data_IF_983505432405
#
_entry.id   IF_983505432405
#
_cell.length_a   1.000
_cell.length_b   1.000
_cell.length_c   1.000
_cell.angle_alpha   90.00
_cell.angle_beta   90.00
_cell.angle_gamma   90.00
#
_symmetry.space_group_name_H-M   'P 1'
#
loop_
_entity.id
_entity.type
_entity.pdbx_description
1 polymer ?
#
# COMPACT_ATOMS: atom_id res chain seq x y z
N UNK A 1 -20.49 0.68 -27.21
CA UNK A 1 -20.46 1.23 -25.53
C UNK A 1 -21.54 0.28 -24.74
N UNK A 2 -22.93 0.62 -25.20
CA UNK A 2 -24.05 -0.46 -24.24
C UNK A 2 -24.04 -1.90 -24.09
N UNK A 3 -23.27 -2.60 -25.23
CA UNK A 3 -22.73 -3.88 -25.34
C UNK A 3 -21.80 -4.38 -23.95
N UNK A 4 -20.56 -3.53 -23.89
CA UNK A 4 -19.30 -3.86 -23.21
C UNK A 4 -20.18 -3.54 -21.77
N UNK A 5 -20.99 -3.02 -21.39
CA UNK A 5 -21.46 -2.99 -20.06
C UNK A 5 -21.95 -3.95 -19.49
N UNK A 6 -22.85 -4.43 -20.27
CA UNK A 6 -24.08 -5.13 -20.17
C UNK A 6 -22.90 -6.97 -20.21
N UNK A 7 -21.36 -7.09 -20.09
CA UNK A 7 -20.69 -8.37 -20.66
C UNK A 7 -21.00 -8.72 -19.17
N UNK A 8 -20.84 -10.14 -18.47
CA UNK A 8 -20.35 -10.65 -17.73
C UNK A 8 -18.58 -9.99 -16.59
N UNK A 9 -18.82 -9.88 -15.93
CA UNK A 9 -17.82 -9.36 -15.04
C UNK A 9 -17.26 -10.72 -13.99
N UNK A 10 -15.89 -10.37 -13.80
CA UNK A 10 -14.85 -10.94 -12.48
C UNK A 10 -15.58 -10.80 -11.91
N UNK A 11 -15.51 -9.33 -11.37
CA UNK A 11 -16.17 -8.85 -9.70
C UNK A 11 -17.89 -9.18 -9.39
N UNK A 12 -17.85 -9.27 -7.85
CA UNK A 12 -19.22 -8.96 -7.28
C UNK A 12 -19.56 -7.66 -7.36
N UNK A 13 -18.32 -7.89 -6.37
CA UNK A 13 -18.13 -6.05 -5.27
C UNK A 13 -17.37 -5.40 -6.34
N UNK A 14 -17.19 -4.19 -6.48
CA UNK A 14 -15.64 -3.51 -7.11
C UNK A 14 -15.61 -2.82 -5.51
N UNK A 15 -15.88 -2.34 -4.34
CA UNK A 15 -16.34 -1.75 -3.14
C UNK A 15 -15.01 -1.85 -2.52
N UNK A 16 -14.70 -3.00 -2.16
CA UNK A 16 -13.88 -3.79 -1.30
C UNK A 16 -12.09 -3.61 -1.37
N UNK A 17 -12.58 -3.06 -3.29
CA UNK A 17 -10.93 -2.48 -3.75
C UNK A 17 -10.63 -1.38 -4.06
N UNK A 18 -11.71 -0.19 -2.87
CA UNK A 18 -10.89 1.12 -3.52
C UNK A 18 -10.52 1.27 -2.45
N UNK A 19 -9.47 2.41 -2.64
CA UNK A 19 -8.37 2.95 -1.91
C UNK A 19 -9.14 3.41 -0.37
N UNK A 20 -10.30 3.73 -1.01
CA UNK A 20 -10.98 4.79 0.31
C UNK A 20 -12.21 3.18 1.83
N UNK A 21 -11.79 2.21 1.18
CA UNK A 21 -12.46 1.12 1.63
C UNK A 21 -11.86 0.86 2.87
N UNK A 22 -12.50 0.98 4.34
CA UNK A 22 -12.19 0.28 5.34
C UNK A 22 -12.73 -1.19 6.18
N UNK A 23 -12.16 -1.99 6.22
CA UNK A 23 -12.47 -3.32 6.29
C UNK A 23 -13.10 -3.61 7.38
N UNK A 24 -13.70 -4.93 7.82
CA UNK A 24 -14.20 -5.39 9.35
C UNK A 24 -12.84 -5.55 9.86
N UNK A 25 -11.74 -6.51 9.06
CA UNK A 25 -10.84 -6.93 10.07
C UNK A 25 -9.01 -6.73 9.15
N UNK A 26 -8.52 -6.09 9.87
CA UNK A 26 -7.17 -5.78 9.74
C UNK A 26 -5.66 -6.62 9.47
N UNK A 27 -5.74 -7.64 8.55
CA UNK A 27 -4.73 -8.26 9.34
C UNK A 27 -3.47 -8.32 8.64
N UNK A 28 -2.49 -8.56 9.84
CA UNK A 28 -1.19 -7.73 10.34
C UNK A 28 -1.33 -6.56 10.75
N UNK A 29 -2.10 -6.54 11.28
CA UNK A 29 -2.38 -5.07 11.93
C UNK A 29 -3.58 -4.92 13.23
N UNK A 30 -3.17 -6.22 13.48
CA UNK A 30 -4.31 -6.53 15.42
C UNK A 30 -3.82 -6.01 16.31
N UNK A 31 -2.13 -6.45 16.60
CA UNK A 31 -1.23 -5.50 17.44
C UNK A 31 -1.18 -3.85 17.70
N UNK A 32 -1.16 -3.56 17.10
CA UNK A 32 -1.06 -1.97 16.58
C UNK A 32 -2.66 -1.52 16.84
N UNK A 33 -3.81 -2.14 16.40
CA UNK A 33 -5.13 -1.64 16.71
C UNK A 33 -5.43 -1.99 18.53
N UNK A 34 -4.75 -3.18 19.12
CA UNK A 34 -4.72 -3.65 20.36
C UNK A 34 -4.02 -2.81 21.36
N UNK A 35 -3.07 -2.18 20.63
CA UNK A 35 -2.27 -1.37 21.78
C UNK A 35 -2.97 0.15 21.50
N UNK A 36 -3.54 0.48 20.56
CA UNK A 36 -4.46 1.96 20.47
C UNK A 36 -5.72 1.81 21.60
N UNK A 37 -6.61 0.42 21.31
CA UNK A 37 -7.67 0.12 22.04
C UNK A 37 -6.94 0.39 23.62
N UNK A 38 -5.89 -0.59 24.16
CA UNK A 38 -5.49 -0.10 25.31
C UNK A 38 -5.00 1.26 25.74
N UNK A 39 -4.42 1.62 24.95
CA UNK A 39 -3.66 3.30 25.70
C UNK A 39 -5.29 4.27 25.55
N UNK A 40 -6.16 3.93 24.78
CA UNK A 40 -7.02 4.89 24.97
C UNK A 40 -8.47 4.61 25.49
N UNK A 41 -8.37 3.04 26.58
CA UNK A 41 -9.22 3.06 26.95
C UNK A 41 -9.97 3.59 28.68
N UNK A 42 -8.99 4.24 28.84
CA UNK A 42 -9.26 5.19 29.76
C UNK A 42 -10.52 6.62 29.53
N UNK A 43 -10.28 7.19 28.37
CA UNK A 43 -11.27 7.74 27.59
C UNK A 43 -12.91 6.90 27.65
N UNK A 44 -12.75 5.58 27.92
CA UNK A 44 -14.02 4.75 27.79
C UNK A 44 -14.55 4.36 29.20
N UNK A 45 -13.30 4.75 30.71
CA UNK A 45 -13.62 3.90 31.63
C UNK A 45 -13.96 5.10 32.71
N UNK A 46 -12.77 6.29 32.51
CA UNK A 46 -12.43 7.75 32.89
C UNK A 46 -12.72 8.77 32.11
N UNK A 47 -13.74 9.25 31.67
CA UNK A 47 -13.62 10.43 30.62
C UNK A 47 -13.22 11.67 31.31
N UNK A 48 -12.42 12.32 30.85
CA UNK A 48 -11.72 13.77 30.91
C UNK A 48 -10.29 13.76 32.30
N UNK A 49 -9.99 11.97 32.47
CA UNK A 49 -8.59 11.79 33.54
C UNK A 49 -7.74 12.26 32.84
N UNK A 50 -7.44 11.49 31.81
CA UNK A 50 -6.48 11.83 30.63
C UNK A 50 -6.07 12.13 29.29
N UNK A 51 -5.52 12.98 28.85
CA UNK A 51 -5.84 13.07 27.22
C UNK A 51 -4.75 11.89 26.98
N UNK A 52 -4.51 11.20 25.80
CA UNK A 52 -3.43 10.36 24.87
C UNK A 52 -3.07 10.91 23.80
N UNK A 53 -2.14 10.75 23.84
CA UNK A 53 -1.24 11.17 22.00
C UNK A 53 -0.46 10.13 21.60
N UNK A 54 -0.87 9.99 20.46
CA UNK A 54 -0.01 8.42 19.67
C UNK A 54 0.94 8.90 18.14
N UNK A 55 1.86 8.47 18.15
CA UNK A 55 2.62 9.06 16.81
C UNK A 55 2.94 7.38 16.05
N UNK A 56 1.95 7.02 14.64
CA UNK A 56 2.14 6.50 13.88
C UNK A 56 3.02 6.44 13.21
N UNK A 57 3.74 5.93 12.51
CA UNK A 57 4.80 5.89 11.81
C UNK A 57 5.39 5.19 10.65
N UNK A 58 5.60 5.29 9.66
CA UNK A 58 5.65 3.80 8.27
C UNK A 58 5.49 4.77 7.03
N UNK A 59 6.22 4.15 5.86
CA UNK A 59 6.49 3.89 4.67
C UNK A 59 4.80 4.56 4.15
N UNK A 60 4.13 4.83 2.56
CA UNK A 60 3.30 4.78 1.71
C UNK A 60 2.47 3.56 1.76
N UNK A 61 1.36 3.72 1.67
CA UNK A 61 0.39 1.85 2.18
C UNK A 61 0.93 0.93 2.60
N UNK A 62 1.32 1.40 4.32
CA UNK A 62 1.66 0.57 5.01
C UNK A 62 0.22 0.45 6.21
N UNK A 63 -0.74 1.20 5.50
CA UNK A 63 -2.12 1.17 6.95
C UNK A 63 -2.19 1.62 7.77
N UNK A 64 -1.09 2.78 7.53
CA UNK A 64 -1.49 4.19 8.88
C UNK A 64 -2.84 4.76 9.15
N UNK A 65 -3.58 5.51 7.76
CA UNK A 65 -4.58 5.79 7.78
C UNK A 65 -5.95 4.94 8.13
N UNK A 66 -5.48 4.22 7.56
CA UNK A 66 -6.90 2.57 7.53
C UNK A 66 -7.23 2.56 9.10
N UNK A 67 -5.58 1.91 10.08
CA UNK A 67 -5.71 1.68 11.13
C UNK A 67 -6.47 3.17 12.10
N UNK A 68 -6.11 4.49 11.94
CA UNK A 68 -6.55 5.61 13.01
C UNK A 68 -8.26 5.37 12.85
N UNK A 69 -8.62 5.28 11.16
CA UNK A 69 -9.97 5.44 11.00
C UNK A 69 -10.62 4.25 11.46
N UNK A 70 -9.97 2.57 11.97
CA UNK A 70 -10.66 1.23 11.97
C UNK A 70 -11.12 1.82 13.50
N UNK A 71 -10.04 2.31 13.85
CA UNK A 71 -10.06 2.38 15.73
C UNK A 71 -10.50 3.68 15.97
N UNK A 72 -10.80 4.60 15.21
CA UNK A 72 -11.65 5.68 15.44
C UNK A 72 -13.27 5.07 15.25
N UNK A 73 -13.73 4.56 14.28
CA UNK A 73 -14.92 3.73 14.06
C UNK A 73 -15.22 2.73 15.40
N UNK A 74 -14.02 1.98 15.48
CA UNK A 74 -14.98 1.17 17.10
C UNK A 74 -14.93 1.71 18.47
N UNK A 75 -13.48 3.02 18.24
CA UNK A 75 -13.79 3.19 19.99
C UNK A 75 -15.60 4.36 19.94
N UNK A 76 -15.69 4.54 18.89
CA UNK A 76 -16.79 5.82 19.05
C UNK A 76 -18.14 4.58 19.05
N UNK A 77 -17.73 3.97 18.40
CA UNK A 77 -19.00 2.64 18.74
C UNK A 77 -19.71 2.34 19.81
N UNK A 78 -18.38 1.88 20.91
CA UNK A 78 -17.85 1.20 22.35
C UNK A 78 -18.68 2.42 22.93
N UNK A 79 -17.85 3.73 22.83
CA UNK A 79 -18.59 4.97 23.57
C UNK A 79 -19.91 5.40 23.66
N UNK A 80 -20.53 5.02 22.42
CA UNK A 80 -22.32 5.30 21.89
C UNK A 80 -22.53 4.22 23.13
N UNK A 81 -22.15 3.09 22.73
CA UNK A 81 -22.53 2.08 23.81
C UNK A 81 -22.71 2.46 25.44
N UNK A 82 -21.96 3.11 25.99
CA UNK A 82 -21.63 3.79 27.21
C UNK A 82 -22.16 4.96 27.58
N UNK A 83 -22.54 5.47 26.59
CA UNK A 83 -23.51 7.15 26.45
C UNK A 83 -21.95 8.38 26.60
N UNK A 84 -21.40 7.68 26.41
CA UNK A 84 -19.96 9.00 26.82
C UNK A 84 -20.00 9.64 25.02
N UNK A 85 -20.33 11.12 24.84
CA UNK A 85 -20.22 12.00 23.78
C UNK A 85 -19.00 11.67 23.17
N UNK A 86 -18.26 11.06 22.73
CA UNK A 86 -16.80 10.82 21.86
C UNK A 86 -17.10 11.24 20.59
N UNK A 87 -16.17 12.50 20.19
CA UNK A 87 -15.97 12.27 18.46
C UNK A 87 -14.94 12.04 18.29
N UNK A 88 -14.85 11.41 17.40
CA UNK A 88 -13.13 11.03 16.46
C UNK A 88 -13.16 11.78 14.99
N UNK A 89 -12.31 12.77 14.69
CA UNK A 89 -12.58 13.60 14.13
C UNK A 89 -10.70 13.30 12.96
N UNK A 90 -11.14 12.96 11.75
CA UNK A 90 -9.35 12.52 10.62
C UNK A 90 -9.66 13.78 10.20
N UNK A 91 -8.09 14.34 10.19
CA UNK A 91 -7.92 15.14 8.96
C UNK A 91 -6.59 15.18 8.28
N UNK A 92 -6.47 14.98 6.61
CA UNK A 92 -5.37 15.47 6.25
C UNK A 92 -5.01 16.69 6.11
N UNK A 93 -3.84 16.29 6.87
CA UNK A 93 -2.75 18.00 7.09
C UNK A 93 -2.32 18.00 5.26
N UNK A 94 -2.07 17.58 4.38
CA UNK A 94 -1.89 17.65 3.28
C UNK A 94 -2.91 18.65 2.58
N UNK A 95 -4.32 18.27 2.66
CA UNK A 95 -4.84 18.86 1.76
C UNK A 95 -5.43 20.13 2.65
N UNK A 96 -5.30 20.38 4.02
CA UNK A 96 -5.03 21.52 4.39
C UNK A 96 -4.02 22.26 4.23
N UNK A 97 -3.48 22.30 3.46
CA UNK A 97 -2.19 22.63 2.52
C UNK A 97 -1.25 23.12 3.63
N UNK A 98 -0.95 22.29 4.88
CA UNK A 98 -0.46 21.98 5.76
C UNK A 98 -0.39 23.68 6.88
N UNK A 99 -1.82 24.04 6.93
CA UNK A 99 -2.22 25.11 7.53
C UNK A 99 -2.97 24.89 8.62
N UNK A 100 -2.39 24.99 10.10
CA UNK A 100 -3.24 25.09 11.44
C UNK A 100 -4.43 25.57 11.04
N UNK A 101 -4.64 26.70 10.56
CA UNK A 101 -6.21 27.03 11.07
C UNK A 101 -7.17 26.60 9.95
N UNK A 102 -6.55 26.06 8.69
CA UNK A 102 -7.52 24.80 8.11
C UNK A 102 -7.99 23.81 8.89
N UNK A 103 -6.97 22.89 9.19
CA UNK A 103 -6.83 21.95 10.28
C UNK A 103 -8.04 22.24 11.36
N UNK A 104 -8.09 23.56 11.81
CA UNK A 104 -8.66 23.40 13.04
C UNK A 104 -10.65 23.95 12.45
N UNK A 105 -10.66 24.42 11.44
CA UNK A 105 -11.64 24.84 10.26
C UNK A 105 -12.26 23.86 10.65
N UNK A 106 -12.09 22.49 9.63
CA UNK A 106 -12.41 21.66 9.19
C UNK A 106 -12.83 20.33 10.81
N UNK A 107 -12.16 20.93 11.85
CA UNK A 107 -12.77 20.27 13.24
C UNK A 107 -13.86 20.89 13.64
N UNK A 108 -13.86 22.53 13.51
CA UNK A 108 -15.10 23.07 13.86
C UNK A 108 -16.59 22.93 13.26
N UNK A 109 -16.08 22.80 11.96
CA UNK A 109 -17.37 22.33 10.55
C UNK A 109 -17.94 20.78 11.14
N UNK A 110 -17.06 20.31 12.02
CA UNK A 110 -17.72 18.89 12.24
C UNK A 110 -18.33 19.08 13.49
N UNK A 111 -18.28 19.89 14.75
CA UNK A 111 -18.64 20.34 16.07
C UNK A 111 -19.88 21.17 15.74
N UNK A 112 -19.81 21.98 14.97
CA UNK A 112 -21.04 23.48 14.82
C UNK A 112 -21.11 23.06 13.67
N UNK A 113 -22.35 23.09 13.19
CA UNK A 113 -22.63 23.40 11.59
C UNK A 113 -23.30 24.98 11.80
N UNK A 114 -22.80 25.46 10.21
CA UNK A 114 -22.67 26.97 9.91
C UNK A 114 -21.67 28.16 11.12
N UNK A 115 -20.72 27.87 10.92
CA UNK A 115 -19.55 27.95 11.77
C UNK A 115 -18.65 29.51 10.75
N UNK A 116 -18.68 30.79 10.82
CA UNK A 116 -18.13 31.39 10.34
C UNK A 116 -16.69 31.69 9.77
N UNK A 117 -16.22 31.31 8.20
CA UNK A 117 -14.93 30.94 8.23
C UNK A 117 -14.22 31.83 8.26
N UNK A 118 -14.31 33.31 8.46
CA UNK A 118 -12.87 33.93 8.54
C UNK A 118 -13.45 35.06 9.83
N UNK A 119 -12.34 35.51 10.13
CA UNK A 119 -12.10 36.57 11.42
C UNK A 119 -11.57 35.78 12.54
N UNK A 120 -11.17 35.14 12.27
CA UNK A 120 -10.75 34.14 13.28
C UNK A 120 -9.04 34.06 13.75
N UNK A 121 -8.15 33.84 14.62
CA UNK A 121 -6.94 33.48 14.17
C UNK A 121 -7.34 31.87 14.51
N UNK A 122 -5.99 30.96 14.40
CA UNK A 122 -5.97 29.57 14.98
C UNK A 122 -6.39 29.22 16.62
N UNK A 123 -5.43 30.55 17.33
CA UNK A 123 -5.56 30.18 18.56
C UNK A 123 -7.03 30.45 19.10
N UNK A 124 -7.83 31.73 18.34
CA UNK A 124 -9.14 32.13 18.79
C UNK A 124 -10.10 30.39 18.12
N UNK A 125 -9.63 30.08 17.16
CA UNK A 125 -10.01 28.54 16.97
C UNK A 125 -10.05 27.41 17.61
N UNK A 126 -9.45 27.43 18.38
CA UNK A 126 -8.54 26.10 19.08
C UNK A 126 -9.42 26.41 20.80
N UNK A 127 -9.55 27.74 21.18
CA UNK A 127 -10.31 28.50 22.12
C UNK A 127 -11.70 27.71 22.23
N UNK A 128 -12.70 28.88 20.70
CA UNK A 128 -13.62 27.72 20.51
C UNK A 128 -14.54 26.64 20.63
N UNK A 129 -13.51 26.05 20.24
CA UNK A 129 -13.43 24.44 19.70
C UNK A 129 -13.17 23.66 21.62
N UNK A 130 -12.72 24.37 22.27
CA UNK A 130 -12.39 24.03 23.64
C UNK A 130 -13.53 24.06 24.24
N UNK A 131 -14.20 25.55 24.21
CA UNK A 131 -15.53 25.68 24.54
C UNK A 131 -16.65 25.33 24.28
N UNK A 132 -16.84 24.85 23.34
CA UNK A 132 -17.18 23.92 22.28
C UNK A 132 -17.62 22.24 23.02
N UNK A 133 -16.80 21.70 23.07
CA UNK A 133 -16.36 20.61 24.16
C UNK A 133 -16.72 20.61 25.57
N UNK A 134 -16.44 21.86 26.46
CA UNK A 134 -17.35 21.80 27.41
C UNK A 134 -18.22 21.95 27.46
N UNK A 135 -18.88 23.16 26.89
CA UNK A 135 -20.68 23.35 26.63
C UNK A 135 -21.19 21.71 26.64
N UNK A 136 -20.60 21.07 25.43
CA UNK A 136 -21.84 20.27 24.95
C UNK A 136 -20.95 18.19 25.97
N UNK A 137 -19.86 18.42 26.46
CA UNK A 137 -19.73 17.26 27.27
C UNK A 137 -18.92 16.58 26.21
N UNK A 138 -18.55 16.92 25.49
CA UNK A 138 -17.63 16.09 24.35
C UNK A 138 -16.22 15.63 24.59
N UNK A 139 -15.88 14.69 24.42
CA UNK A 139 -14.22 14.24 24.41
C UNK A 139 -14.10 13.88 22.38
N UNK A 140 -13.05 14.89 22.38
CA UNK A 140 -12.71 14.71 20.80
C UNK A 140 -10.89 13.79 20.40
N UNK A 141 -11.32 12.75 19.89
CA UNK A 141 -9.99 12.08 18.90
C UNK A 141 -9.63 13.13 17.70
N UNK A 142 -8.72 13.89 18.16
CA UNK A 142 -8.42 14.60 16.59
C UNK A 142 -6.99 13.61 15.77
N UNK A 143 -7.31 13.00 14.75
CA UNK A 143 -6.45 11.97 14.28
C UNK A 143 -6.01 13.17 13.00
N UNK A 144 -4.77 13.56 12.64
CA UNK A 144 -3.68 14.40 11.90
C UNK A 144 -2.84 13.36 11.13
N UNK A 145 -3.16 13.03 9.49
CA UNK A 145 -2.85 12.32 8.39
C UNK A 145 -1.79 13.10 7.93
N UNK A 146 -0.90 12.68 7.56
CA UNK A 146 0.32 13.36 6.44
C UNK A 146 0.78 14.42 7.58
N UNK A 147 1.02 14.90 8.60
CA UNK A 147 1.18 15.18 9.76
C UNK A 147 2.67 16.54 9.35
N UNK A 148 3.53 15.97 8.59
CA UNK A 148 4.46 16.53 8.08
C UNK A 148 4.42 17.55 7.03
N UNK A 149 3.12 17.39 6.79
CA UNK A 149 3.07 19.05 6.20
C UNK A 149 2.69 19.83 6.31
N UNK A 150 2.04 19.94 8.03
CA UNK A 150 2.10 20.79 8.54
C UNK A 150 3.07 21.30 9.35
N UNK A 151 3.96 20.08 9.57
CA UNK A 151 5.31 20.60 10.52
C UNK A 151 6.25 21.34 9.80
N UNK A 152 6.35 20.92 8.15
CA UNK A 152 6.69 21.70 7.08
C UNK A 152 6.77 23.55 7.16
N UNK A 153 5.73 23.55 7.45
CA UNK A 153 4.84 25.00 7.10
C UNK A 153 5.04 25.71 8.91
N UNK A 154 4.10 25.30 9.58
CA UNK A 154 4.25 25.44 10.96
C UNK A 154 4.64 24.57 12.04
N UNK A 155 5.85 25.03 12.59
CA UNK A 155 6.77 24.00 13.60
C UNK A 155 5.70 24.13 14.82
N UNK A 156 5.51 25.46 14.84
CA UNK A 156 4.36 25.96 16.64
C UNK A 156 2.87 25.09 16.37
N UNK A 157 2.72 24.89 15.34
CA UNK A 157 0.75 24.20 15.34
C UNK A 157 0.86 22.64 16.26
N UNK A 158 1.95 21.97 16.48
CA UNK A 158 2.04 21.16 17.46
C UNK A 158 1.86 21.62 18.72
N UNK A 159 3.06 22.48 19.08
CA UNK A 159 2.85 22.85 20.08
C UNK A 159 1.54 23.62 20.93
N UNK A 160 1.14 24.29 19.63
CA UNK A 160 -0.32 24.66 20.31
C UNK A 160 -1.54 24.15 20.93
N UNK A 161 -1.13 22.70 19.85
CA UNK A 161 -2.27 21.32 19.86
C UNK A 161 -2.31 20.53 21.37
N UNK A 162 -1.00 20.48 21.92
CA UNK A 162 -0.90 19.84 22.91
C UNK A 162 -0.70 21.00 24.54
N UNK A 163 -0.47 22.20 24.00
CA UNK A 163 -0.26 22.82 25.00
C UNK A 163 -1.36 23.56 25.89
N UNK A 164 -2.68 23.39 25.37
CA UNK A 164 -3.99 24.00 25.52
C UNK A 164 -4.72 23.29 26.56
N UNK A 165 -4.05 22.18 26.13
CA UNK A 165 -4.84 21.67 28.07
C UNK A 165 -4.01 21.73 28.91
N UNK A 166 -2.50 22.31 28.70
CA UNK A 166 -1.55 22.40 30.05
C UNK A 166 -1.96 23.54 30.65
N UNK A 167 -2.54 24.35 30.21
CA UNK A 167 -2.84 26.10 30.87
C UNK A 167 -4.15 25.34 31.24
N UNK A 168 -5.06 24.40 31.57
CA UNK A 168 -6.40 24.09 31.90
C UNK A 168 -6.07 23.08 32.96
N UNK A 169 -5.35 23.12 33.80
CA UNK A 169 -4.94 22.10 34.51
C UNK A 169 -6.40 21.48 35.23
N UNK A 170 -6.77 22.40 35.49
CA UNK A 170 -7.73 21.81 36.72
C UNK A 170 -9.49 21.20 36.06
N UNK A 171 -9.55 21.25 34.60
CA UNK A 171 -10.53 21.01 34.17
C UNK A 171 -10.32 20.00 33.32
N UNK A 172 -11.16 19.03 33.44
CA UNK A 172 -11.17 17.95 32.55
C UNK A 172 -10.72 17.64 31.14
N UNK A 173 -9.77 16.99 30.33
CA UNK A 173 -8.83 16.29 29.63
C UNK A 173 -9.83 15.95 28.42
N UNK A 174 -9.96 17.12 27.49
CA UNK A 174 -11.11 16.65 26.25
C UNK A 174 -10.36 16.54 24.86
N UNK A 175 -9.29 16.31 24.56
CA UNK A 175 -8.39 16.65 23.26
C UNK A 175 -7.64 14.99 23.57
N UNK A 176 -7.69 14.18 22.82
CA UNK A 176 -6.62 13.40 22.65
C UNK A 176 -6.34 13.39 21.18
N UNK A 177 -4.99 13.17 20.62
CA UNK A 177 -4.36 13.12 19.52
C UNK A 177 -3.61 11.45 19.14
N UNK A 178 -4.03 11.39 18.03
CA UNK A 178 -3.18 10.74 16.42
C UNK A 178 -2.36 11.10 15.36
N UNK A 179 -1.09 10.67 15.67
CA UNK A 179 -0.41 11.52 14.65
C UNK A 179 0.23 10.70 13.79
N UNK A 180 -0.15 11.00 12.65
CA UNK A 180 0.42 10.45 11.59
C UNK A 180 1.83 10.75 10.46
N UNK A 181 2.70 10.01 10.69
CA UNK A 181 3.95 10.65 9.75
C UNK A 181 4.54 9.79 8.95
N UNK A 182 5.16 10.07 7.82
CA UNK A 182 5.58 8.96 6.95
C UNK A 182 6.84 8.70 7.30
N UNK A 183 7.67 9.43 8.06
CA UNK A 183 8.96 9.01 8.70
C UNK A 183 9.21 9.89 10.11
N UNK A 184 10.15 9.09 10.93
CA UNK A 184 10.46 9.66 12.41
C UNK A 184 11.37 10.82 11.73
N UNK A 185 11.90 11.34 11.46
CA UNK A 185 13.18 12.48 10.99
C UNK A 185 12.19 13.57 10.90
N UNK A 186 10.58 13.60 10.50
CA UNK A 186 10.20 14.60 10.81
C UNK A 186 9.81 15.13 12.64
N UNK A 187 9.56 14.41 13.76
CA UNK A 187 9.88 14.59 14.53
C UNK A 187 11.34 15.79 15.12
N UNK A 188 12.00 15.46 14.59
CA UNK A 188 13.20 16.22 14.38
C UNK A 188 12.79 17.88 14.34
N UNK A 189 11.86 18.45 13.44
CA UNK A 189 11.36 19.66 13.27
C UNK A 189 10.24 20.34 14.41
N UNK A 190 10.00 19.37 15.49
CA UNK A 190 9.42 19.45 16.62
C UNK A 190 10.44 20.33 17.88
N UNK A 191 10.00 21.58 18.40
CA UNK A 191 10.48 21.86 19.41
C UNK A 191 10.73 20.53 20.75
N UNK A 192 11.82 20.46 21.69
CA UNK A 192 12.08 19.82 22.74
C UNK A 192 10.69 19.50 23.17
N UNK A 193 9.73 20.68 24.10
CA UNK A 193 8.48 20.50 24.60
C UNK A 193 7.33 19.51 23.93
N UNK A 194 6.93 20.13 23.11
CA UNK A 194 6.16 19.17 21.92
C UNK A 194 6.73 17.84 21.77
N UNK A 195 7.99 17.90 21.50
CA UNK A 195 8.86 16.52 21.02
C UNK A 195 8.59 15.48 22.37
N UNK A 196 8.80 15.81 24.10
CA UNK A 196 8.86 15.32 24.76
C UNK A 196 7.52 14.97 25.59
N UNK A 197 6.31 15.34 25.06
CA UNK A 197 4.64 15.30 25.13
C UNK A 197 4.66 14.61 24.49
N UNK A 198 5.02 14.42 22.87
CA UNK A 198 4.13 13.21 22.20
C UNK A 198 4.78 12.28 21.92
N UNK A 199 6.53 11.96 22.15
CA UNK A 199 7.62 11.07 22.23
C UNK A 199 6.77 9.47 23.42
N UNK A 200 5.85 9.64 24.27
CA UNK A 200 5.92 8.78 24.75
C UNK A 200 4.75 7.48 24.77
N UNK A 201 4.22 7.70 22.87
CA UNK A 201 3.47 6.14 22.48
C UNK A 201 3.77 6.31 21.01
N UNK A 202 4.07 5.60 20.27
CA UNK A 202 4.85 5.48 19.44
C UNK A 202 4.70 3.96 18.90
N UNK A 203 4.06 3.44 17.47
CA UNK A 203 4.01 2.40 16.66
C UNK A 203 4.05 3.05 15.54
N UNK A 204 5.55 2.01 15.15
CA UNK A 204 6.32 1.93 13.59
C UNK A 204 5.55 0.98 13.20
N UNK A 205 5.09 1.09 12.40
CA UNK A 205 4.54 0.31 10.56
C UNK A 205 5.70 -0.25 9.76
N UNK A 206 6.12 -1.83 9.52
CA UNK A 206 6.79 -1.39 8.57
C UNK A 206 6.20 -2.03 7.34
N UNK A 207 6.70 -2.10 6.05
CA UNK A 207 6.38 -2.22 4.98
C UNK A 207 5.85 -4.12 4.92
N UNK A 208 4.70 -4.18 4.19
CA UNK A 208 4.35 -5.80 4.17
C UNK A 208 5.27 -6.29 3.31
N UNK A 209 5.30 -7.97 3.87
CA UNK A 209 6.08 -8.74 3.73
C UNK A 209 5.24 -9.49 2.12
N UNK A 210 5.64 -10.05 1.21
CA UNK A 210 4.56 -10.94 0.33
C UNK A 210 3.19 -11.74 0.75
N UNK A 211 3.85 -12.56 2.02
CA UNK A 211 2.94 -13.51 2.46
C UNK A 211 1.84 -12.57 3.73
N UNK A 212 1.85 -11.62 4.16
CA UNK A 212 1.15 -10.56 4.46
C UNK A 212 0.15 -9.91 3.44
N UNK A 213 0.77 -9.42 2.29
CA UNK A 213 0.00 -8.99 1.79
C UNK A 213 -1.06 -10.00 0.53
N UNK A 214 -0.43 -10.73 0.52
CA UNK A 214 -1.30 -12.58 0.22
C UNK A 214 -2.25 -12.49 1.07
N UNK A 215 -2.17 -12.31 2.79
CA UNK A 215 -3.29 -12.64 3.37
C UNK A 215 -4.47 -11.44 2.95
N UNK A 216 -3.93 -10.28 3.02
CA UNK A 216 -4.45 -9.22 2.87
C UNK A 216 -5.41 -9.13 1.20
N UNK A 217 -4.89 -9.38 -0.03
CA UNK A 217 -5.41 -10.03 -0.88
C UNK A 217 -6.55 -10.59 -1.10
N UNK A 218 -6.29 -11.89 -0.05
CA UNK A 218 -7.18 -13.50 0.04
C UNK A 218 -8.97 -12.82 0.20
N UNK A 219 -8.86 -12.06 1.74
CA UNK A 219 -9.61 -11.22 2.20
C UNK A 219 -9.83 -10.21 1.32
N UNK A 220 -9.56 -9.59 0.26
CA UNK A 220 -10.13 -8.25 -0.47
C UNK A 220 -11.14 -9.54 -1.75
N UNK A 221 -10.25 -10.54 -2.23
CA UNK A 221 -10.77 -11.51 -3.44
C UNK A 221 -12.35 -12.10 -2.69
N UNK A 222 -12.34 -12.64 -1.58
CA UNK A 222 -13.50 -13.27 -0.67
C UNK A 222 -14.67 -11.98 -0.76
N UNK A 223 -14.51 -10.58 -0.63
CA UNK A 223 -15.49 -9.94 -0.82
C UNK A 223 -15.59 -9.01 -2.07
N UNK A 224 -14.60 -8.91 -2.96
CA UNK A 224 -14.69 -8.29 -4.91
C UNK A 224 -15.13 -9.11 -5.47
N UNK A 225 -14.54 -10.15 -5.30
CA UNK A 225 -14.66 -10.77 -7.15
C UNK A 225 -15.75 -12.57 -6.48
N UNK A 226 -15.88 -13.14 -7.72
CA UNK A 226 -16.74 -13.86 -7.83
C UNK A 226 -15.89 -15.33 -7.67
N UNK A 227 -16.64 -16.23 -6.64
CA UNK A 227 -15.98 -17.50 -6.68
C UNK A 227 -15.14 -18.34 -7.69
N UNK A 228 -13.86 -18.77 -7.36
CA UNK A 228 -12.90 -19.42 -8.65
C UNK A 228 -12.82 -18.27 -10.05
N UNK A 229 -12.91 -17.42 -9.48
CA UNK A 229 -12.38 -16.14 -10.73
C UNK A 229 -11.00 -15.83 -10.66
N UNK A 230 -10.14 -15.80 -9.29
CA UNK A 230 -9.00 -15.30 -9.13
C UNK A 230 -7.99 -16.61 -8.48
N UNK A 231 -6.97 -17.61 -8.82
CA UNK A 231 -6.63 -18.37 -8.56
C UNK A 231 -5.59 -17.95 -7.60
N UNK A 232 -5.10 -18.90 -6.33
CA UNK A 232 -3.91 -18.27 -5.79
C UNK A 232 -2.08 -17.51 -6.70
N UNK A 233 -2.25 -18.57 -7.86
CA UNK A 233 -0.84 -18.14 -8.46
C UNK A 233 -0.95 -17.03 -8.46
N UNK A 234 -2.09 -16.18 -9.22
CA UNK A 234 -2.56 -14.85 -9.73
C UNK A 234 -2.33 -13.86 -7.92
N UNK A 235 -2.65 -14.26 -7.36
CA UNK A 235 -2.38 -13.69 -5.47
C UNK A 235 -1.46 -13.75 -5.49
N UNK A 236 -0.39 -14.73 -5.42
CA UNK A 236 0.66 -14.72 -5.04
C UNK A 236 1.85 -13.44 -6.03
N UNK A 237 1.35 -13.60 -7.57
CA UNK A 237 2.68 -12.77 -8.28
C UNK A 237 2.06 -11.72 -8.21
N UNK A 238 0.74 -11.12 -7.71
CA UNK A 238 0.52 -9.69 -6.91
C UNK A 238 1.17 -9.12 -5.73
N UNK A 239 1.64 -10.09 -5.12
CA UNK A 239 1.81 -9.92 -3.27
C UNK A 239 3.42 -9.83 -3.75
N UNK A 240 3.81 -10.47 -4.62
CA UNK A 240 5.19 -10.71 -4.73
C UNK A 240 5.66 -9.45 -5.13
N UNK A 241 4.74 -8.65 -6.25
CA UNK A 241 5.48 -7.40 -7.32
C UNK A 241 4.85 -6.40 -6.39
N UNK A 242 4.08 -6.14 -5.33
CA UNK A 242 3.88 -5.32 -4.49
C UNK A 242 4.51 -4.86 -3.21
N UNK A 243 5.21 -6.87 -2.95
CA UNK A 243 6.37 -6.40 -1.79
C UNK A 243 7.63 -5.99 -2.00
N UNK A 244 7.96 -5.74 -3.13
CA UNK A 244 8.85 -4.77 -3.32
C UNK A 244 9.39 -3.36 -2.37
N UNK A 245 7.65 -2.91 -2.87
CA UNK A 245 7.56 -1.30 -1.64
C UNK A 245 6.62 -1.45 -0.38
N UNK A 246 6.44 -2.89 -0.39
CA UNK A 246 5.23 -3.43 0.76
C UNK A 246 4.09 -2.47 1.03
N UNK A 247 3.57 -2.33 -0.39
CA UNK A 247 2.22 -1.22 -0.41
C UNK A 247 1.38 -2.09 -0.37
N UNK A 248 0.74 -2.27 0.21
CA UNK A 248 -1.02 -2.90 0.51
C UNK A 248 -1.82 -2.53 -0.56
N UNK A 249 -1.87 -1.07 -0.71
CA UNK A 249 -2.62 -0.17 -1.86
C UNK A 249 -2.21 -0.21 -3.45
N UNK A 250 -0.35 -0.77 -3.15
CA UNK A 250 -0.49 -1.02 -5.01
C UNK A 250 -0.68 -2.04 -5.10
N UNK A 251 -0.87 -3.16 -4.06
CA UNK A 251 -1.42 -4.62 -4.34
C UNK A 251 -3.17 -4.83 -4.76
N UNK A 252 -3.57 -3.55 -3.79
CA UNK A 252 -5.35 -4.20 -4.38
C UNK A 252 -4.96 -3.41 -5.71
N UNK A 253 -4.66 -2.07 -6.07
CA UNK A 253 -4.79 -1.58 -7.35
C UNK A 253 -4.30 -2.90 -8.15
N UNK A 254 -2.89 -3.19 -8.72
CA UNK A 254 -2.85 -4.45 -9.28
C UNK A 254 -4.26 -5.44 -9.40
N UNK A 255 -4.34 -5.94 -8.33
CA UNK A 255 -5.50 -7.28 -8.70
C UNK A 255 -6.63 -6.24 -9.03
N UNK A 256 -7.14 -5.23 -8.79
CA UNK A 256 -8.30 -4.36 -9.53
C UNK A 256 -7.97 -4.27 -10.80
N UNK A 257 -7.20 -3.60 -11.37
CA UNK A 257 -6.94 -3.81 -12.83
C UNK A 257 -6.44 -4.69 -13.45
N UNK A 258 -5.90 -6.11 -12.59
CA UNK A 258 -5.53 -7.47 -13.38
C UNK A 258 -7.46 -8.04 -13.81
N UNK A 259 -8.23 -8.01 -12.79
CA UNK A 259 -9.61 -7.93 -13.11
C UNK A 259 -10.30 -7.17 -14.34
N UNK A 260 -10.00 -5.85 -14.35
CA UNK A 260 -10.55 -4.93 -15.55
C UNK A 260 -9.98 -5.42 -17.11
N UNK A 261 -8.51 -6.14 -17.04
CA UNK A 261 -8.22 -6.98 -17.74
C UNK A 261 -8.53 -7.80 -18.18
N UNK A 262 -8.88 -8.75 -17.66
CA UNK A 262 -10.01 -10.10 -17.73
C UNK A 262 -11.23 -9.81 -18.26
N UNK A 263 -11.95 -8.24 -17.55
CA UNK A 263 -13.30 -8.20 -18.30
C UNK A 263 -13.18 -7.91 -19.63
N UNK A 264 -12.24 -7.12 -19.71
CA UNK A 264 -11.88 -6.47 -20.92
C UNK A 264 -11.97 -7.75 -22.22
N UNK A 265 -11.15 -8.45 -21.94
CA UNK A 265 -10.83 -9.76 -22.33
C UNK A 265 -11.64 -10.76 -22.73
N UNK A 266 -12.59 -10.03 -22.31
CA UNK A 266 -13.75 -11.27 -21.67
C UNK A 266 -13.71 -12.79 -20.92
N UNK A 267 -12.50 -12.59 -20.56
CA UNK A 267 -11.61 -13.96 -19.13
C UNK A 267 -13.08 -14.12 -18.65
N UNK A 268 -13.25 -15.18 -18.01
CA UNK A 268 -13.99 -15.57 -16.97
C UNK A 268 -12.88 -15.52 -15.32
N UNK A 269 -11.87 -15.91 -15.78
CA UNK A 269 -10.53 -15.63 -14.50
C UNK A 269 -9.80 -14.70 -14.16
N UNK A 270 -9.12 -14.29 -14.06
CA UNK A 270 -7.88 -13.28 -13.73
C UNK A 270 -6.60 -14.11 -14.01
N UNK A 271 -6.08 -13.79 -14.01
CA UNK A 271 -4.51 -14.58 -14.87
C UNK A 271 -3.21 -13.72 -14.47
N UNK A 272 -2.19 -14.61 -14.10
CA UNK A 272 -1.03 -14.18 -13.68
C UNK A 272 -0.52 -12.97 -14.91
N UNK A 273 -0.82 -13.14 -15.79
CA UNK A 273 -0.53 -12.25 -17.14
C UNK A 273 -1.33 -10.95 -17.00
N UNK A 274 -2.75 -11.32 -16.78
CA UNK A 274 -3.38 -9.72 -16.23
C UNK A 274 -2.71 -8.79 -14.99
N UNK A 275 -2.25 -9.58 -14.19
CA UNK A 275 -1.49 -9.16 -13.44
C UNK A 275 -0.34 -8.10 -13.49
N UNK A 276 0.47 -9.16 -14.52
CA UNK A 276 1.94 -8.27 -15.74
C UNK A 276 1.34 -7.18 -16.17
N UNK A 277 0.01 -7.19 -17.16
CA UNK A 277 -0.40 -5.96 -17.93
C UNK A 277 -0.75 -4.80 -16.38
N UNK A 278 -0.72 -4.71 -15.37
CA UNK A 278 -1.59 -3.88 -14.41
C UNK A 278 -0.16 -3.25 -14.17
N UNK A 279 0.85 -4.46 -13.51
CA UNK A 279 2.12 -3.62 -13.26
C UNK A 279 2.69 -3.07 -14.07
N UNK A 280 2.83 -3.41 -15.52
CA UNK A 280 3.61 -2.67 -16.72
C UNK A 280 3.26 -1.27 -17.17
N UNK A 281 1.41 -1.37 -16.81
CA UNK A 281 0.94 -0.15 -17.21
C UNK A 281 1.04 0.77 -16.10
N UNK A 282 1.48 0.84 -14.70
CA UNK A 282 1.81 1.38 -14.07
C UNK A 282 3.17 1.97 -13.74
N UNK A 283 4.09 1.37 -14.18
CA UNK A 283 5.83 1.54 -14.41
C UNK A 283 6.36 1.54 -15.44
N UNK A 284 5.29 2.28 -16.12
CA UNK A 284 6.42 1.67 -18.40
C UNK A 284 7.13 2.60 -18.40
N UNK A 285 7.78 3.79 -17.61
CA UNK A 285 9.01 4.48 -18.10
C UNK A 285 9.85 4.14 -17.69
N UNK A 286 10.56 3.46 -16.68
CA UNK A 286 11.93 2.99 -16.48
C UNK A 286 12.62 2.00 -17.06
N UNK A 287 11.96 0.96 -17.75
CA UNK A 287 12.51 -0.01 -18.48
C UNK A 287 13.36 -0.42 -19.66
N UNK A 288 12.88 1.00 -20.43
CA UNK A 288 13.24 0.36 -21.82
C UNK A 288 14.72 1.00 -22.13
N UNK A 289 15.38 1.41 -21.24
CA UNK A 289 17.18 1.22 -21.32
C UNK A 289 17.57 0.21 -20.35
N UNK A 290 17.19 -0.63 -19.61
CA UNK A 290 17.71 -1.48 -19.07
C UNK A 290 17.57 -2.66 -20.85
N UNK A 291 16.38 -2.96 -20.94
CA UNK A 291 15.92 -4.02 -22.19
C UNK A 291 17.21 -3.83 -23.15
N UNK A 292 17.83 -2.92 -23.60
CA UNK A 292 18.44 -2.51 -24.68
C UNK A 292 20.22 -2.85 -24.21
N UNK A 293 20.46 -2.50 -22.73
CA UNK A 293 21.55 -3.29 -22.54
C UNK A 293 21.77 -4.39 -22.13
N UNK A 294 21.16 -5.53 -22.46
CA UNK A 294 21.25 -6.53 -22.02
C UNK A 294 21.85 -7.24 -22.97
N UNK A 295 23.02 -8.40 -22.90
CA UNK A 295 24.37 -9.19 -23.34
C UNK A 295 22.62 -10.27 -23.92
N UNK A 296 23.29 -11.13 -25.01
CA UNK A 296 22.95 -11.75 -25.94
C UNK A 296 21.94 -13.06 -25.06
N UNK A 297 22.85 -13.87 -23.71
CA UNK A 297 22.22 -14.77 -23.49
C UNK A 297 21.22 -13.90 -22.03
N UNK A 298 21.56 -13.03 -21.44
CA UNK A 298 20.06 -12.55 -20.83
C UNK A 298 18.64 -12.53 -22.08
N UNK A 299 18.94 -11.63 -23.02
CA UNK A 299 17.60 -12.01 -23.73
C UNK A 299 17.76 -13.25 -24.37
N UNK A 300 17.87 -14.20 -24.77
CA UNK A 300 17.71 -15.58 -24.80
C UNK A 300 17.05 -16.29 -23.36
N UNK A 301 17.53 -15.73 -22.48
CA UNK A 301 17.17 -16.34 -20.91
C UNK A 301 15.61 -15.74 -20.52
N UNK A 302 15.87 -14.21 -21.55
CA UNK A 302 14.44 -13.33 -20.77
C UNK A 302 13.74 -14.07 -21.85
N UNK A 303 13.56 -14.96 -23.20
CA UNK A 303 13.06 -15.23 -24.32
C UNK A 303 12.27 -16.29 -24.36
N UNK A 304 13.04 -17.40 -23.62
CA UNK A 304 12.76 -18.51 -22.64
C UNK A 304 11.64 -18.49 -21.81
N UNK A 305 12.17 -17.45 -20.86
CA UNK A 305 10.93 -17.35 -19.89
C UNK A 305 10.02 -17.30 -20.04
N UNK A 306 9.91 -16.24 -21.04
CA UNK A 306 8.48 -15.27 -21.40
C UNK A 306 7.87 -16.20 -22.08
N UNK A 307 8.28 -16.71 -23.42
CA UNK A 307 7.51 -18.32 -23.82
C UNK A 307 7.28 -19.10 -22.99
N UNK A 308 7.37 -19.32 -22.17
CA UNK A 308 7.03 -20.50 -21.09
C UNK A 308 6.08 -20.25 -20.45
N UNK A 309 6.25 -18.95 -19.82
CA UNK A 309 4.96 -18.32 -19.04
C UNK A 309 3.82 -18.25 -20.20
N UNK A 310 3.83 -17.76 -20.98
CA UNK A 310 2.75 -17.13 -21.68
C UNK A 310 1.81 -18.64 -22.15
N UNK A 311 3.16 -19.83 -22.72
CA UNK A 311 2.18 -20.93 -22.89
C UNK A 311 1.84 -21.81 -21.37
N UNK A 312 1.89 -21.92 -20.92
CA UNK A 312 1.72 -22.70 -19.15
C UNK A 312 0.80 -21.60 -18.89
N UNK A 313 0.71 -20.61 -18.90
CA UNK A 313 -0.10 -19.49 -17.79
C UNK A 313 0.05 -19.38 -16.41
N UNK A 314 1.19 -19.96 -16.00
CA UNK A 314 1.76 -19.50 -14.97
C UNK A 314 2.34 -18.62 -14.31
N UNK A 315 2.70 -18.47 -13.28
CA UNK A 315 3.09 -17.32 -12.50
C UNK A 315 4.76 -17.59 -12.36
N UNK A 316 5.16 -18.52 -12.09
CA UNK A 316 6.58 -19.16 -11.93
C UNK A 316 6.85 -19.99 -12.56
N UNK A 317 8.52 -20.58 -13.53
CA UNK A 317 8.76 -21.27 -13.57
C UNK A 317 10.10 -21.80 -12.97
N UNK A 318 9.81 -23.28 -12.57
CA UNK A 318 10.86 -23.85 -11.76
C UNK A 318 12.16 -23.57 -12.69
N UNK A 319 13.49 -23.27 -12.20
CA UNK A 319 14.80 -23.56 -12.86
C UNK A 319 14.88 -24.57 -13.90
N UNK A 320 14.43 -25.66 -13.49
CA UNK A 320 15.22 -26.71 -14.26
C UNK A 320 14.15 -26.75 -15.76
N UNK A 321 12.99 -26.27 -15.71
CA UNK A 321 11.82 -26.34 -16.88
C UNK A 321 12.69 -24.65 -17.73
N UNK A 322 12.99 -23.35 -16.89
CA UNK A 322 13.69 -22.71 -17.38
C UNK A 322 14.96 -22.75 -18.78
N UNK A 323 15.92 -23.51 -17.83
CA UNK A 323 16.94 -24.67 -18.07
C UNK A 323 16.48 -25.57 -19.50
N UNK A 324 15.46 -26.09 -19.67
CA UNK A 324 15.18 -26.74 -20.97
C UNK A 324 14.73 -26.13 -21.40
N UNK A 325 13.91 -24.92 -21.69
CA UNK A 325 13.65 -23.83 -23.07
C UNK A 325 14.75 -23.21 -23.51
N UNK A 326 15.41 -23.00 -22.03
CA UNK A 326 16.64 -21.67 -22.50
C UNK A 326 17.49 -23.04 -23.40
N UNK A 327 17.50 -23.81 -23.86
CA UNK A 327 18.30 -24.86 -24.67
C UNK A 327 17.87 -24.82 -26.33
N UNK A 328 16.58 -25.02 -25.88
CA UNK A 328 15.69 -24.84 -27.14
C UNK A 328 15.90 -24.02 -27.75
N UNK A 329 15.79 -22.22 -27.20
CA UNK A 329 15.62 -21.15 -27.73
C UNK A 329 17.33 -20.80 -28.00
N UNK A 330 18.00 -21.54 -27.02
CA UNK A 330 19.50 -20.88 -27.58
C UNK A 330 19.98 -21.88 -29.09
N UNK A 331 19.48 -23.01 -29.28
CA UNK A 331 18.82 -24.24 -30.47
C UNK A 331 18.44 -23.14 -31.86
N UNK A 332 17.68 -22.37 -31.79
CA UNK A 332 16.68 -22.07 -32.64
C UNK A 332 17.44 -20.51 -33.18
N UNK A 333 17.92 -20.19 -32.19
CA UNK A 333 18.92 -18.96 -32.35
C UNK A 333 20.67 -19.04 -33.22
N UNK A 334 20.93 -20.07 -33.00
CA UNK A 334 22.10 -20.71 -33.40
C UNK A 334 23.74 -20.04 -32.32
N UNK A 335 23.40 -19.97 -30.67
CA UNK A 335 23.58 -19.99 -30.22
C UNK A 335 23.86 -21.06 -28.50
N UNK A 336 25.60 -21.11 -28.34
CA UNK A 336 26.10 -22.03 -27.36
C UNK A 336 25.36 -21.82 -26.40
N UNK A 337 24.68 -22.64 -25.70
CA UNK A 337 23.97 -22.91 -24.26
C UNK A 337 24.96 -22.22 -22.99
N UNK A 338 24.63 -21.94 -22.25
CA UNK A 338 25.34 -21.77 -20.98
C UNK A 338 25.13 -22.78 -20.54
N UNK A 339 25.94 -22.70 -19.15
CA UNK A 339 26.13 -24.15 -17.56
C UNK A 339 25.16 -23.44 -17.47
N UNK A 340 24.61 -24.32 -15.96
CA UNK A 340 23.70 -23.58 -15.33
C UNK A 340 24.27 -22.92 -14.31
N UNK A 341 25.49 -23.09 -13.66
CA UNK A 341 26.09 -21.94 -13.02
C UNK A 341 25.60 -20.55 -13.88
N UNK A 342 26.03 -20.52 -14.88
CA UNK A 342 26.49 -19.25 -15.45
C UNK A 342 24.88 -18.82 -16.23
N UNK A 343 23.86 -19.51 -16.30
CA UNK A 343 22.16 -19.44 -16.08
C UNK A 343 21.90 -19.01 -14.98
N UNK A 344 22.25 -20.09 -13.82
CA UNK A 344 22.24 -19.07 -12.29
C UNK A 344 22.82 -17.34 -12.35
N UNK A 345 23.45 -17.31 -12.76
CA UNK A 345 24.42 -15.90 -12.86
C UNK A 345 23.31 -15.12 -13.07
N UNK A 346 23.05 -15.17 -14.68
CA UNK A 346 21.96 -14.38 -15.22
C UNK A 346 20.82 -13.99 -14.73
N UNK A 347 19.93 -15.14 -14.23
CA UNK A 347 18.93 -15.22 -13.55
C UNK A 347 18.70 -14.01 -12.11
N UNK A 348 20.12 -13.93 -11.57
CA UNK A 348 20.39 -13.12 -10.45
C UNK A 348 20.91 -12.03 -10.51
N UNK A 349 21.70 -11.97 -11.68
CA UNK A 349 21.35 -10.27 -12.39
C UNK A 349 20.25 -9.86 -12.58
N UNK A 350 19.59 -10.17 -13.60
CA UNK A 350 18.49 -9.95 -14.43
C UNK A 350 17.08 -9.76 -13.12
N UNK A 351 16.92 -10.80 -11.70
CA UNK A 351 16.34 -10.45 -10.58
C UNK A 351 17.19 -8.73 -10.06
N UNK A 352 18.05 -8.55 -9.70
CA UNK A 352 18.46 -7.48 -9.32
C UNK A 352 18.76 -6.25 -9.82
N UNK A 353 17.86 -6.42 -11.31
CA UNK A 353 17.52 -5.06 -11.99
C UNK A 353 16.13 -5.51 -12.20
N UNK A 354 15.37 -6.07 -11.45
CA UNK A 354 14.03 -6.16 -11.41
C UNK A 354 12.91 -6.51 -12.36
N UNK A 355 13.59 -7.16 -13.45
CA UNK A 355 12.90 -8.06 -14.66
C UNK A 355 12.33 -9.00 -14.15
N UNK A 356 12.82 -9.97 -13.30
CA UNK A 356 12.75 -11.00 -13.09
C UNK A 356 12.19 -11.11 -11.49
N UNK A 357 11.75 -11.99 -11.25
CA UNK A 357 11.68 -12.63 -9.31
C UNK A 357 11.98 -13.82 -9.18
N UNK A 358 12.43 -14.29 -8.02
CA UNK A 358 12.96 -15.30 -7.17
C UNK A 358 12.51 -15.60 -6.45
N UNK A 359 11.81 -17.07 -6.26
CA UNK A 359 11.20 -17.70 -5.08
C UNK A 359 11.87 -19.01 -4.84
N UNK A 360 11.36 -19.14 -3.50
CA UNK A 360 11.78 -21.05 -3.74
C UNK A 360 10.35 -21.79 -3.55
N UNK A 361 10.63 -23.07 -3.78
CA UNK A 361 9.42 -23.26 -3.93
C UNK A 361 8.49 -23.62 -2.78
N UNK A 362 7.58 -24.05 -2.46
CA UNK A 362 6.76 -23.76 -1.53
C UNK A 362 6.88 -25.52 -0.78
N UNK A 363 6.10 -25.77 0.31
CA UNK A 363 5.97 -26.99 0.71
C UNK A 363 5.05 -28.01 0.15
N UNK A 364 5.55 -29.20 -0.63
CA UNK A 364 4.41 -30.03 -1.67
C UNK A 364 5.58 -29.83 -3.08
N UNK A 365 6.37 -29.53 -3.13
CA UNK A 365 7.22 -29.66 -4.73
C UNK A 365 8.21 -31.07 -4.24
N UNK A 366 8.66 -32.12 -4.87
CA UNK A 366 9.58 -33.03 -4.63
C UNK A 366 10.78 -32.00 -4.69
N UNK A 367 11.43 -31.61 -4.01
CA UNK A 367 12.90 -31.31 -3.58
C UNK A 367 12.98 -29.89 -3.48
N UNK A 368 13.92 -28.57 -2.88
CA UNK A 368 13.71 -27.44 -2.99
C UNK A 368 14.42 -26.03 -4.45
N UNK A 369 13.42 -26.56 -5.14
CA UNK A 369 13.93 -25.44 -6.71
C UNK A 369 13.82 -24.30 -6.59
N UNK A 370 14.15 -23.34 -7.08
CA UNK A 370 13.98 -22.06 -7.60
C UNK A 370 12.95 -21.64 -8.68
N UNK A 371 12.11 -21.13 -8.11
CA UNK A 371 10.97 -20.76 -8.77
C UNK A 371 11.51 -19.31 -9.73
N UNK A 372 10.90 -19.07 -10.94
CA UNK A 372 11.40 -17.61 -11.96
C UNK A 372 10.10 -17.18 -12.29
N UNK A 373 10.02 -15.99 -12.10
CA UNK A 373 9.27 -15.46 -12.89
C UNK A 373 9.52 -13.68 -13.67
N UNK A 374 8.62 -13.70 -14.41
CA UNK A 374 8.94 -11.82 -14.84
C UNK A 374 8.10 -11.44 -13.70
N UNK A 375 8.36 -9.76 -13.54
CA UNK A 375 7.79 -8.81 -12.65
C UNK A 375 6.64 -8.11 -13.36
N UNK A 376 6.43 -7.11 -14.33
CA UNK A 376 5.62 -6.61 -14.62
C UNK A 376 5.85 -6.02 -15.95
N UNK A 377 6.41 -6.81 -16.84
CA UNK A 377 6.23 -7.00 -18.37
C UNK A 377 5.43 -8.30 -18.73
N UNK A 378 4.60 -7.69 -19.30
CA UNK A 378 3.65 -8.87 -20.08
C UNK A 378 4.40 -10.23 -20.48
N UNK A 379 4.07 -11.11 -20.84
CA UNK A 379 4.98 -12.37 -21.25
C UNK A 379 5.03 -12.08 -22.77
N UNK A 380 3.85 -11.90 -23.25
CA UNK A 380 3.56 -11.73 -24.80
C UNK A 380 4.02 -9.97 -25.37
N UNK A 381 4.41 -9.37 -24.69
CA UNK A 381 5.24 -8.23 -24.64
C UNK A 381 6.99 -8.40 -24.60
N UNK A 382 6.92 -9.31 -23.37
CA UNK A 382 8.16 -9.67 -23.73
C UNK A 382 8.96 -10.43 -24.79
N UNK A 383 8.16 -11.60 -25.48
CA UNK A 383 8.73 -12.20 -26.55
C UNK A 383 8.56 -10.70 -27.70
N UNK A 384 7.86 -10.27 -27.76
CA UNK A 384 7.98 -9.28 -29.08
C UNK A 384 9.35 -8.62 -28.87
N UNK A 385 9.36 -8.32 -27.56
CA UNK A 385 11.19 -6.86 -27.50
C UNK A 385 12.32 -8.12 -27.61
N UNK A 386 12.12 -9.06 -26.94
CA UNK A 386 13.13 -9.76 -26.73
C UNK A 386 13.58 -10.30 -28.43
N UNK A 387 12.59 -10.69 -29.27
CA UNK A 387 12.84 -11.60 -30.23
C UNK A 387 13.28 -9.94 -31.37
N UNK A 388 12.68 -9.41 -31.57
CA UNK A 388 13.23 -7.83 -32.45
C UNK A 388 14.34 -7.53 -31.78
N UNK A 389 14.66 -7.62 -30.42
CA UNK A 389 16.31 -7.33 -30.34
C UNK A 389 17.21 -8.49 -30.60
N UNK A 390 16.81 -9.90 -30.45
CA UNK A 390 17.83 -10.64 -31.07
C UNK A 390 18.10 -10.54 -32.84
N UNK A 391 16.39 -10.63 -33.53
CA UNK A 391 16.78 -10.36 -34.81
C UNK A 391 18.03 -9.24 -35.16
N UNK A 392 17.34 -7.81 -34.83
CA UNK A 392 18.42 -7.02 -34.97
C UNK A 392 20.05 -6.92 -34.55
N UNK A 393 20.32 -8.14 -33.56
CA UNK A 393 22.04 -8.48 -33.69
C UNK A 393 22.24 -9.06 -34.66
N UNK A 394 21.38 -10.27 -34.93
CA UNK A 394 21.75 -11.23 -36.36
C UNK A 394 21.69 -10.55 -37.69
N UNK A 395 20.90 -9.59 -38.03
CA UNK A 395 20.93 -8.51 -39.03
C UNK A 395 22.51 -7.93 -39.12
N UNK A 396 22.79 -7.15 -37.77
CA UNK A 396 24.47 -6.54 -37.94
C UNK A 396 25.52 -7.78 -38.38
N UNK A 397 25.39 -8.84 -37.31
CA UNK A 397 26.37 -10.12 -38.26
C UNK A 397 26.39 -10.19 -39.23
N UNK A 398 25.46 -10.30 -40.12
CA UNK A 398 26.01 -10.75 -42.03
C UNK A 398 26.43 -9.51 -42.58
N UNK A 399 26.25 -8.45 -41.86
CA UNK A 399 27.15 -6.72 -42.60
C UNK A 399 28.08 -6.57 -42.15
N UNK A 400 29.07 -7.45 -41.80
CA UNK A 400 30.40 -7.43 -41.39
C UNK A 400 30.88 -9.59 -41.93
#
# INVERSE_FOLDING_TARGET
MGQILLRPTVFKNEAPLSIDYIPSRLPHREDELTFLAHLFRSILETPGSMGHRVIITGPVGVGKTVIAQKFGMDITRVAKQKRIRLHYIHVNCRECKGSLFAVLMKVMEKLKEHFPRRGFSSEELLKNIMSILDEKDIFLILALDELEALLEIDHSALYLLTRIQEERATEPVRVSLICMLREPKYLGLLDRSAASTLQQNFIKLDPYSSSELLTILKDRVDLAFKEGSVNEDTLEIAADIASISGDARYAIELLWRAGKYADSEGSVKVKPEHVRKAAGALYSTLRNEYLTNLTINEKLLLLALARSLEESNVAYLSMGDLERTYMIVCEEYNYPPRSHTQIWKHVRLLSATGLVSTKFSGKGSRGRTTMIGLTSTPASSMVKCMEAALEALSSKSRHK
#
